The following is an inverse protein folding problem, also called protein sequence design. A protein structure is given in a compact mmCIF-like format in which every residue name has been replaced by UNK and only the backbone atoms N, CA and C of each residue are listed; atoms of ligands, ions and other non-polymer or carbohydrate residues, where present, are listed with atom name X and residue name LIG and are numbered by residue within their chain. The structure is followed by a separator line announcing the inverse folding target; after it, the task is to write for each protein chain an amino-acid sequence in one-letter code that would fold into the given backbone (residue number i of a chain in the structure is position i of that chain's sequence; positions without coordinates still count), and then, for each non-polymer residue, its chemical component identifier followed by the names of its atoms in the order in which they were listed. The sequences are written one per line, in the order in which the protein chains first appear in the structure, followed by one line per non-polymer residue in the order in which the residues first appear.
data_IF_974405200030
#
_entry.id   IF_974405200030
#
_cell.length_a   1.000
_cell.length_b   1.000
_cell.length_c   1.000
_cell.angle_alpha   90.00
_cell.angle_beta   90.00
_cell.angle_gamma   90.00
#
_symmetry.space_group_name_H-M   'P 1'
#
loop_
_entity.id
_entity.type
_entity.pdbx_description
1 polymer ?
#
# COMPACT_ATOMS: atom_id res chain seq x y z
N UNK A 1 28.22 6.04 71.05
CA UNK A 1 26.69 6.50 70.64
C UNK A 1 26.17 6.78 69.93
N UNK A 2 24.83 5.83 69.30
CA UNK A 2 24.18 5.07 68.69
C UNK A 2 23.42 5.95 67.89
N UNK A 3 22.83 6.35 66.35
CA UNK A 3 21.97 6.45 65.84
C UNK A 3 21.58 5.61 64.58
N UNK A 4 20.92 4.77 64.48
CA UNK A 4 19.91 4.09 63.76
C UNK A 4 19.18 4.96 62.97
N UNK A 5 19.20 5.04 61.28
CA UNK A 5 18.51 5.36 60.67
C UNK A 5 17.54 4.32 59.69
N UNK A 6 16.59 3.94 59.91
CA UNK A 6 15.69 3.21 58.73
C UNK A 6 16.11 3.87 57.76
N UNK A 7 15.98 3.02 56.32
CA UNK A 7 15.58 3.32 55.62
C UNK A 7 14.81 2.40 54.69
N UNK A 8 13.55 2.27 54.15
CA UNK A 8 12.46 1.44 54.13
C UNK A 8 13.05 1.33 52.39
N UNK A 9 13.01 -0.45 51.69
CA UNK A 9 13.39 -0.62 50.64
C UNK A 9 12.17 -0.28 49.66
N UNK A 10 12.00 0.26 48.48
CA UNK A 10 11.20 0.28 47.86
C UNK A 10 12.02 -0.42 46.56
N UNK A 11 10.78 -1.27 46.19
CA UNK A 11 11.46 -2.41 44.89
C UNK A 11 10.94 -1.39 43.28
N UNK A 12 12.13 -0.47 42.53
CA UNK A 12 11.68 -0.33 41.54
C UNK A 12 12.76 -1.24 40.95
N UNK A 13 12.01 -2.13 39.86
CA UNK A 13 12.75 -2.81 38.96
C UNK A 13 13.10 -2.14 37.59
N UNK A 14 14.50 -1.88 38.01
CA UNK A 14 15.34 -0.71 36.90
C UNK A 14 15.32 -1.61 35.85
N UNK A 15 14.47 -1.47 34.41
CA UNK A 15 15.23 -1.42 33.13
C UNK A 15 16.30 -0.79 32.71
N UNK A 16 17.22 -1.98 32.53
CA UNK A 16 18.73 -1.52 31.52
C UNK A 16 18.15 -0.44 30.46
N UNK A 17 18.66 0.33 30.95
CA UNK A 17 18.72 1.06 29.19
C UNK A 17 19.88 0.51 28.17
N UNK A 18 19.77 0.01 27.70
CA UNK A 18 21.32 -0.62 26.91
C UNK A 18 21.38 0.77 25.97
N UNK A 19 22.21 1.43 25.69
CA UNK A 19 22.52 2.30 25.23
C UNK A 19 22.43 2.06 23.31
N UNK A 20 21.58 2.82 23.20
CA UNK A 20 21.43 2.52 21.20
C UNK A 20 22.34 3.56 20.78
N UNK A 21 23.51 2.45 20.19
CA UNK A 21 24.33 3.34 19.68
C UNK A 21 24.07 3.72 18.36
N UNK A 22 23.94 5.05 18.11
CA UNK A 22 23.61 6.22 17.26
C UNK A 22 24.21 6.05 16.04
N UNK A 23 24.26 4.47 15.44
CA UNK A 23 24.28 4.89 13.32
C UNK A 23 23.84 5.59 12.98
N UNK A 24 23.98 6.40 12.24
CA UNK A 24 24.06 7.28 11.68
C UNK A 24 22.53 7.71 10.97
N UNK A 25 22.28 8.66 11.09
CA UNK A 25 20.30 9.05 10.69
C UNK A 25 20.38 8.98 9.60
N UNK A 26 20.01 8.80 8.79
CA UNK A 26 18.77 8.68 7.93
C UNK A 26 17.72 8.18 8.61
N UNK A 27 16.86 9.22 8.10
CA UNK A 27 15.87 9.32 8.55
C UNK A 27 14.61 8.27 8.16
N UNK A 28 14.06 7.29 8.71
CA UNK A 28 13.72 6.32 8.04
C UNK A 28 12.56 6.67 6.95
N UNK A 29 11.91 8.07 7.28
CA UNK A 29 10.99 8.37 6.32
C UNK A 29 11.56 8.79 4.87
N UNK A 30 12.53 8.85 4.84
CA UNK A 30 12.85 8.76 3.11
C UNK A 30 13.44 7.54 2.35
N UNK A 31 13.18 6.72 3.56
CA UNK A 31 13.68 5.42 2.82
C UNK A 31 12.83 4.96 1.75
N UNK A 32 13.88 3.83 0.68
CA UNK A 32 13.31 3.16 -0.25
C UNK A 32 12.68 1.87 -0.02
N UNK A 33 11.39 2.10 -0.60
CA UNK A 33 10.60 0.66 0.10
C UNK A 33 11.39 -0.50 -0.54
N UNK A 34 12.31 -1.00 -1.40
CA UNK A 34 13.19 -1.89 -1.77
C UNK A 34 13.43 -2.20 -0.62
N UNK A 35 14.57 -1.12 -0.34
CA UNK A 35 15.30 -1.25 0.74
C UNK A 35 14.53 -1.52 2.28
N UNK A 36 13.39 -1.47 2.45
CA UNK A 36 12.74 -1.98 3.55
C UNK A 36 12.32 -3.38 3.41
N UNK A 37 12.03 -4.10 2.36
CA UNK A 37 11.49 -5.14 2.05
C UNK A 37 13.20 -6.12 2.23
N UNK A 38 14.44 -5.11 2.25
CA UNK A 38 15.72 -5.88 2.82
C UNK A 38 16.14 -5.91 4.13
N UNK A 39 15.05 -4.82 5.34
CA UNK A 39 15.75 -4.60 6.10
C UNK A 39 14.80 -5.44 6.75
N UNK A 40 13.52 -5.54 6.67
CA UNK A 40 12.67 -6.42 7.59
C UNK A 40 11.81 -8.10 6.89
N UNK A 41 12.08 -8.75 7.94
CA UNK A 41 11.56 -9.95 7.05
C UNK A 41 10.30 -9.79 6.42
N UNK A 42 9.47 -9.44 7.71
CA UNK A 42 7.76 -9.56 7.61
C UNK A 42 7.47 -7.64 7.55
N UNK A 43 6.19 -7.13 6.44
CA UNK A 43 6.25 -5.62 6.24
C UNK A 43 4.67 -5.72 5.57
N UNK A 44 3.89 -4.69 6.59
CA UNK A 44 2.63 -4.45 6.49
C UNK A 44 2.30 -3.04 6.04
N UNK A 45 1.77 -2.33 5.11
CA UNK A 45 1.69 -1.14 4.66
C UNK A 45 0.35 -1.01 4.17
N UNK A 46 -0.09 0.25 4.59
CA UNK A 46 -1.82 0.68 4.26
C UNK A 46 -1.91 1.55 2.99
N UNK A 47 -2.61 1.64 2.40
CA UNK A 47 -2.97 2.50 1.44
C UNK A 47 -4.20 3.70 1.93
N UNK A 48 -4.06 5.20 1.86
CA UNK A 48 -4.75 6.22 2.29
C UNK A 48 -5.07 7.33 0.14
N UNK A 49 -6.31 7.27 0.79
CA UNK A 49 -6.92 8.00 -0.03
C UNK A 49 -7.17 9.62 0.18
N UNK A 50 -7.01 10.74 -1.12
CA UNK A 50 -6.97 12.46 -0.63
C UNK A 50 -8.30 12.24 -0.58
N UNK A 51 -9.29 13.39 -0.10
CA UNK A 51 -10.63 13.63 0.15
C UNK A 51 -11.04 14.06 -1.54
N UNK A 52 -12.11 13.84 -1.72
CA UNK A 52 -12.72 14.60 -3.19
C UNK A 52 -12.86 15.99 -2.85
N UNK A 53 -13.02 16.62 -1.42
CA UNK A 53 -13.06 18.16 -1.94
C UNK A 53 -12.77 18.32 -0.61
N UNK A 54 -12.56 19.39 -0.18
CA UNK A 54 -11.72 19.89 0.82
C UNK A 54 -12.32 20.13 2.10
N UNK A 55 -13.43 20.41 2.15
CA UNK A 55 -14.08 19.83 3.54
C UNK A 55 -13.63 18.56 4.32
N UNK A 56 -13.48 17.14 3.49
CA UNK A 56 -13.10 16.41 3.97
C UNK A 56 -11.66 16.53 4.33
N UNK A 57 -10.73 17.41 3.69
CA UNK A 57 -9.24 16.82 4.08
C UNK A 57 -9.05 16.92 5.77
N UNK A 58 -9.24 17.44 6.59
CA UNK A 58 -9.30 17.15 8.29
C UNK A 58 -9.78 16.22 8.21
N UNK A 59 -10.82 15.39 7.80
CA UNK A 59 -11.22 13.97 8.39
C UNK A 59 -10.35 12.90 7.58
N UNK A 60 -9.32 13.26 6.55
CA UNK A 60 -8.36 12.16 6.34
C UNK A 60 -7.39 12.31 6.72
N UNK A 61 -6.73 13.12 7.09
CA UNK A 61 -5.70 13.90 8.00
C UNK A 61 -5.36 13.13 9.09
N UNK A 62 -6.93 13.39 9.73
CA UNK A 62 -7.02 12.78 10.70
C UNK A 62 -6.75 11.16 10.85
N UNK A 63 -7.08 10.62 9.90
CA UNK A 63 -7.30 9.18 9.40
C UNK A 63 -5.93 8.59 9.12
N UNK A 64 -5.19 9.42 8.39
CA UNK A 64 -3.65 9.03 8.28
C UNK A 64 -2.73 8.96 9.41
N UNK A 65 -3.03 9.85 10.16
CA UNK A 65 -2.44 9.96 11.50
C UNK A 65 -2.54 9.17 12.58
N UNK A 66 -3.64 8.44 12.56
CA UNK A 66 -4.31 7.24 13.14
C UNK A 66 -3.54 6.13 12.64
N UNK A 67 -3.63 5.56 11.39
CA UNK A 67 -2.96 4.81 10.47
C UNK A 67 -1.10 4.77 10.86
N UNK A 68 -0.67 6.11 10.76
CA UNK A 68 0.74 5.84 11.25
C UNK A 68 1.39 5.62 11.97
N UNK A 69 0.08 6.41 13.34
CA UNK A 69 0.74 5.58 14.89
C UNK A 69 0.32 4.34 15.14
N UNK A 70 0.30 3.26 14.18
CA UNK A 70 0.59 2.09 13.96
C UNK A 70 1.75 1.59 13.77
N UNK A 71 2.71 2.40 12.96
CA UNK A 71 3.80 2.20 12.80
C UNK A 71 4.02 0.95 11.40
N UNK A 72 3.13 1.19 10.67
CA UNK A 72 3.14 0.17 9.23
C UNK A 72 4.46 0.63 8.30
N UNK A 73 4.92 -0.37 7.77
CA UNK A 73 6.43 -0.35 7.28
C UNK A 73 6.83 0.84 5.91
N UNK A 74 5.44 1.34 5.72
CA UNK A 74 4.80 2.28 4.43
C UNK A 74 3.60 2.51 4.45
N UNK A 75 3.20 4.07 4.11
CA UNK A 75 2.40 4.32 3.74
C UNK A 75 2.00 4.92 2.32
N UNK A 76 1.23 3.85 1.12
CA UNK A 76 0.34 4.50 -0.39
C UNK A 76 -0.03 5.86 0.45
N UNK A 77 -0.20 7.01 -0.67
CA UNK A 77 -1.17 7.93 -1.20
C UNK A 77 -1.64 8.10 -2.46
N UNK A 78 -3.32 7.23 -2.70
CA UNK A 78 -3.04 7.67 -3.81
C UNK A 78 -3.94 8.91 -5.35
N UNK A 79 -3.53 8.87 -6.03
CA UNK A 79 -3.70 9.95 -7.01
C UNK A 79 -5.38 10.52 -7.04
N UNK A 80 -5.65 11.10 -7.12
CA UNK A 80 -7.44 11.36 -7.41
C UNK A 80 -7.73 11.88 -8.82
N UNK A 81 -8.99 10.75 -8.89
CA UNK A 81 -8.76 10.97 -11.03
C UNK A 81 -9.42 12.58 -11.17
N UNK A 82 -8.28 13.14 -12.31
CA UNK A 82 -9.06 13.91 -12.38
C UNK A 82 -8.56 15.71 -12.44
N UNK A 83 -7.23 15.38 -11.54
CA UNK A 83 -5.91 16.11 -11.56
C UNK A 83 -5.99 16.99 -10.81
N UNK A 84 -7.62 17.16 -9.78
CA UNK A 84 -7.75 18.37 -8.83
C UNK A 84 -7.49 18.14 -7.19
N UNK A 85 -6.78 16.37 -7.17
CA UNK A 85 -6.33 16.03 -5.67
C UNK A 85 -5.17 15.92 -5.89
N UNK A 86 -4.08 15.74 -7.04
CA UNK A 86 -2.89 15.95 -7.22
C UNK A 86 -1.77 16.85 -6.05
N UNK A 87 -2.10 18.02 -6.00
CA UNK A 87 -1.67 18.66 -5.21
C UNK A 87 -1.91 17.90 -3.31
N UNK A 88 -3.21 17.50 -2.83
CA UNK A 88 -3.38 16.85 -1.94
C UNK A 88 -2.59 15.90 -1.85
N UNK A 89 -2.19 14.84 -2.56
CA UNK A 89 -1.61 13.34 -2.98
C UNK A 89 -0.25 14.08 -2.44
N UNK A 90 -0.06 14.89 -2.80
CA UNK A 90 1.60 15.25 -2.60
C UNK A 90 2.00 16.05 -0.96
N UNK A 91 0.87 16.72 -0.69
CA UNK A 91 0.50 17.41 0.79
C UNK A 91 0.51 16.32 2.21
N UNK A 92 -0.33 15.13 1.50
CA UNK A 92 -0.38 14.06 2.34
C UNK A 92 0.71 12.94 2.65
N UNK A 93 1.36 12.79 1.46
CA UNK A 93 2.83 12.43 1.43
C UNK A 93 3.70 12.74 2.15
N UNK A 94 3.80 14.38 1.90
CA UNK A 94 4.90 14.98 2.46
C UNK A 94 4.83 14.96 4.05
N UNK A 95 3.15 15.08 4.58
CA UNK A 95 2.79 15.08 5.81
C UNK A 95 3.03 13.67 7.25
N UNK A 96 2.42 13.06 5.89
CA UNK A 96 2.90 11.48 6.67
C UNK A 96 4.69 11.02 6.59
N UNK A 97 5.52 11.51 5.87
CA UNK A 97 6.68 11.59 5.74
C UNK A 97 7.87 12.71 7.37
N UNK A 98 7.50 13.96 7.49
CA UNK A 98 7.51 15.19 8.08
C UNK A 98 7.13 15.07 9.34
N UNK A 99 5.68 14.58 9.71
CA UNK A 99 5.11 14.77 10.94
C UNK A 99 4.89 13.57 11.54
N UNK A 100 4.87 12.42 10.82
CA UNK A 100 4.82 11.22 11.50
C UNK A 100 6.30 9.75 10.80
N UNK A 101 7.34 10.07 10.69
CA UNK A 101 8.31 9.56 9.85
C UNK A 101 7.95 8.26 9.62
N UNK A 102 6.55 8.29 8.74
CA UNK A 102 6.25 7.17 7.68
C UNK A 102 6.76 7.62 6.26
N UNK A 103 7.50 6.31 5.96
CA UNK A 103 7.85 5.91 4.26
C UNK A 103 6.74 6.25 3.63
N UNK A 104 6.68 6.97 2.48
CA UNK A 104 5.52 7.20 1.51
C UNK A 104 5.64 6.72 0.44
N UNK A 105 4.74 5.61 -0.39
CA UNK A 105 4.40 5.66 -1.80
C UNK A 105 3.20 6.52 -2.29
N UNK A 106 3.91 7.64 -3.39
CA UNK A 106 3.48 8.47 -3.49
C UNK A 106 2.47 8.16 -5.45
N UNK A 107 1.41 8.11 -5.23
CA UNK A 107 0.38 7.72 -6.70
C UNK A 107 0.96 8.87 -7.51
N UNK A 108 1.30 8.23 -8.94
CA UNK A 108 0.93 9.40 -9.84
C UNK A 108 0.75 8.53 -11.39
N UNK A 109 -0.85 8.92 -11.62
CA UNK A 109 -1.69 8.47 -13.03
C UNK A 109 -0.98 9.59 -14.07
N UNK A 110 -1.10 9.07 -15.33
CA UNK A 110 -0.67 9.50 -16.57
C UNK A 110 -1.84 9.32 -17.51
N UNK A 111 -3.11 8.62 -17.61
CA UNK A 111 -4.46 8.95 -18.28
C UNK A 111 -4.74 10.14 -18.09
N UNK A 112 -5.09 10.80 -19.09
CA UNK A 112 -5.44 12.21 -19.46
C UNK A 112 -4.33 13.28 -18.77
N UNK A 113 -3.35 12.73 -18.89
CA UNK A 113 -2.07 13.82 -18.45
C UNK A 113 -1.37 14.51 -19.59
N UNK A 114 -1.06 15.34 -19.87
CA UNK A 114 0.21 15.54 -20.54
C UNK A 114 1.56 15.23 -20.33
N UNK A 115 2.65 15.34 -20.95
CA UNK A 115 4.14 14.97 -20.54
C UNK A 115 4.61 16.36 -19.50
N UNK A 116 3.72 17.91 -19.75
CA UNK A 116 4.68 18.41 -19.42
C UNK A 116 3.92 18.35 -17.89
N UNK A 117 2.59 18.35 -17.56
CA UNK A 117 1.80 17.66 -16.10
C UNK A 117 3.12 16.54 -15.44
N UNK A 118 3.24 15.40 -15.62
CA UNK A 118 3.87 14.77 -15.14
C UNK A 118 5.08 15.04 -15.02
N UNK A 119 5.68 15.62 -15.59
CA UNK A 119 7.26 16.07 -14.93
C UNK A 119 7.18 17.35 -14.10
N UNK A 120 6.05 18.03 -13.97
CA UNK A 120 6.09 18.92 -12.82
C UNK A 120 5.79 18.28 -11.79
N UNK A 121 4.65 16.86 -11.61
CA UNK A 121 4.68 16.80 -10.94
C UNK A 121 5.46 15.30 -10.13
N UNK A 122 6.79 15.08 -11.13
CA UNK A 122 7.68 14.53 -10.84
C UNK A 122 8.69 15.57 -9.81
N UNK A 123 8.61 16.63 -10.59
CA UNK A 123 9.66 17.49 -9.52
C UNK A 123 8.41 18.11 -8.34
N UNK A 124 7.61 18.58 -8.02
CA UNK A 124 7.09 18.69 -7.08
C UNK A 124 7.18 17.25 -5.91
N UNK A 125 6.87 15.76 -6.64
CA UNK A 125 7.70 14.86 -5.84
C UNK A 125 8.97 15.15 -5.27
N UNK A 126 10.18 15.23 -5.97
CA UNK A 126 11.29 15.58 -5.42
C UNK A 126 11.40 16.58 -4.40
N UNK A 127 10.72 17.93 -4.78
CA UNK A 127 10.68 19.06 -4.19
C UNK A 127 10.59 19.00 -2.41
N UNK A 128 9.76 17.44 -2.39
CA UNK A 128 8.94 17.31 -1.45
C UNK A 128 9.90 15.96 -0.67
N UNK A 129 10.52 16.04 -1.12
CA UNK A 129 11.87 14.36 -0.60
C UNK A 129 10.86 13.06 -0.81
N UNK A 130 9.93 13.02 -1.61
CA UNK A 130 8.96 11.55 -1.81
C UNK A 130 10.66 11.18 -2.83
N UNK A 131 11.00 9.84 -2.05
CA UNK A 131 11.51 8.72 -3.24
C UNK A 131 11.38 7.92 -4.26
N UNK A 132 9.92 7.23 -3.58
CA UNK A 132 9.17 6.43 -3.44
C UNK A 132 7.74 6.70 -4.59
N UNK A 133 7.30 6.57 -5.77
CA UNK A 133 6.61 6.67 -6.89
C UNK A 133 5.84 5.26 -6.96
N UNK A 134 4.21 5.07 -6.88
CA UNK A 134 3.44 4.29 -7.52
C UNK A 134 3.18 4.82 -9.21
N UNK A 135 3.65 4.12 -10.30
CA UNK A 135 3.53 4.36 -11.34
C UNK A 135 2.09 3.46 -12.24
N UNK A 136 1.29 4.62 -12.31
CA UNK A 136 -0.38 3.75 -12.67
C UNK A 136 -0.80 4.49 -14.41
N UNK A 137 -1.34 3.51 -14.93
CA UNK A 137 -2.43 4.09 -16.02
C UNK A 137 -3.11 5.44 -15.34
N UNK A 138 -4.11 5.04 -14.33
CA UNK A 138 -5.11 5.05 -13.94
C UNK A 138 -6.45 4.68 -14.85
N UNK A 139 -7.52 5.10 -14.15
CA UNK A 139 -8.96 4.91 -15.26
C UNK A 139 -9.10 5.34 -15.90
N UNK A 140 -10.00 5.36 -17.00
CA UNK A 140 -10.43 5.99 -18.36
C UNK A 140 -11.77 6.70 -17.84
N UNK A 141 -11.54 8.34 -18.02
CA UNK A 141 -12.56 8.67 -17.14
C UNK A 141 -14.18 8.25 -18.28
N UNK A 142 -15.09 8.29 -17.43
CA UNK A 142 -16.69 7.76 -18.24
C UNK A 142 -16.94 8.76 -19.70
N UNK A 143 -16.10 9.68 -19.75
CA UNK A 143 -16.39 10.85 -20.48
C UNK A 143 -15.48 10.40 -21.98
N UNK A 144 -14.36 9.54 -21.90
CA UNK A 144 -13.52 9.35 -22.53
C UNK A 144 -12.46 10.41 -22.47
N UNK A 145 -11.22 9.89 -23.07
CA UNK A 145 -9.75 10.72 -22.86
C UNK A 145 -9.67 11.81 -23.91
N UNK A 146 -9.46 12.65 -23.63
CA UNK A 146 -9.37 13.86 -24.17
C UNK A 146 -7.68 14.23 -24.69
N UNK A 147 -6.86 13.49 -23.59
CA UNK A 147 -5.24 13.81 -23.77
C UNK A 147 -4.67 12.94 -24.18
N UNK A 148 -4.04 12.15 -25.04
CA UNK A 148 -3.02 10.51 -25.59
C UNK A 148 -1.90 10.81 -25.25
N UNK A 149 -1.13 11.59 -24.54
CA UNK A 149 0.38 11.69 -24.16
C UNK A 149 0.49 10.25 -23.94
N UNK A 150 0.17 9.18 -23.09
CA UNK A 150 0.36 8.14 -22.47
C UNK A 150 -0.73 7.04 -22.45
N UNK A 151 -0.32 5.90 -23.04
CA UNK A 151 -1.58 4.74 -23.52
C UNK A 151 -1.22 3.96 -22.04
N UNK A 152 0.01 3.68 -21.16
CA UNK A 152 -0.04 2.84 -21.01
C UNK A 152 1.28 3.02 -19.35
N UNK A 153 1.46 2.33 -18.81
CA UNK A 153 1.59 2.73 -16.72
C UNK A 153 3.68 2.58 -17.24
N UNK A 154 3.79 1.89 -18.52
CA UNK A 154 5.50 1.18 -18.92
C UNK A 154 6.10 2.72 -19.46
N UNK A 155 4.82 3.89 -20.36
CA UNK A 155 5.41 5.26 -20.86
C UNK A 155 6.03 5.74 -19.77
N UNK A 156 5.05 6.04 -18.66
CA UNK A 156 4.93 6.93 -17.56
C UNK A 156 6.46 6.08 -16.03
N UNK A 157 6.51 5.14 -16.60
CA UNK A 157 7.69 4.90 -15.45
C UNK A 157 9.02 5.09 -16.32
N UNK A 158 9.24 4.63 -17.51
CA UNK A 158 9.87 4.98 -18.36
C UNK A 158 10.37 6.95 -17.93
N UNK A 159 9.32 7.40 -18.32
CA UNK A 159 9.90 8.94 -18.06
C UNK A 159 10.23 9.50 -16.32
N UNK A 160 9.59 8.88 -15.57
CA UNK A 160 10.00 8.56 -14.12
C UNK A 160 11.73 8.50 -13.93
N UNK A 161 11.82 7.36 -14.65
CA UNK A 161 13.23 6.89 -14.54
C UNK A 161 14.52 7.65 -15.31
N UNK A 162 13.52 8.43 -16.09
CA UNK A 162 14.64 9.23 -17.05
C UNK A 162 15.35 10.53 -16.04
N UNK A 163 13.65 11.05 -15.52
CA UNK A 163 14.07 11.93 -14.84
C UNK A 163 14.77 11.90 -13.58
N UNK A 164 14.86 10.84 -12.76
CA UNK A 164 15.75 10.32 -12.38
C UNK A 164 15.52 8.85 -11.62
N UNK A 165 16.78 8.38 -11.95
CA UNK A 165 16.75 7.08 -11.98
C UNK A 165 16.93 6.54 -10.60
N UNK A 166 17.06 7.37 -10.09
CA UNK A 166 17.31 6.87 -8.11
C UNK A 166 15.46 6.50 -7.77
N UNK A 167 14.49 7.10 -8.09
CA UNK A 167 13.50 7.22 -7.82
C UNK A 167 13.23 5.43 -7.53
N UNK A 168 12.82 5.24 -6.63
CA UNK A 168 11.69 3.89 -6.57
C UNK A 168 10.05 3.86 -6.76
N UNK A 169 10.32 3.15 -7.89
CA UNK A 169 9.04 2.86 -8.71
C UNK A 169 8.30 1.39 -7.97
N UNK A 170 7.06 1.45 -7.79
CA UNK A 170 6.15 0.45 -7.81
C UNK A 170 4.76 0.64 -9.19
N UNK A 171 4.62 -0.77 -9.38
CA UNK A 171 3.68 -0.92 -10.59
C UNK A 171 2.39 -1.82 -9.93
N UNK A 172 1.68 -1.53 -10.85
CA UNK A 172 0.27 -2.41 -10.44
C UNK A 172 0.27 -3.77 -11.19
N UNK A 173 -0.02 -4.97 -10.76
CA UNK A 173 -0.13 -6.08 -10.81
C UNK A 173 -1.67 -6.45 -11.01
N UNK A 174 -1.95 -7.71 -11.09
CA UNK A 174 -3.51 -8.36 -11.38
C UNK A 174 -3.10 -10.10 -11.47
N UNK A 175 -3.58 -10.24 -10.51
CA UNK A 175 -3.27 -12.07 -10.68
C UNK A 175 -4.30 -12.95 -11.42
N UNK A 176 -5.36 -12.02 -11.07
CA UNK A 176 -6.33 -12.71 -12.31
C UNK A 176 -6.42 -11.96 -13.68
N UNK A 177 -5.53 -11.15 -13.94
CA UNK A 177 -5.82 -10.17 -14.92
C UNK A 177 -6.79 -9.04 -14.71
N UNK A 178 -5.62 -7.94 -15.80
CA UNK A 178 -6.49 -6.68 -15.79
C UNK A 178 -7.66 -7.35 -16.88
N UNK A 179 -8.69 -6.36 -16.60
CA UNK A 179 -10.46 -6.88 -16.80
C UNK A 179 -10.09 -5.69 -18.12
N UNK A 180 -9.24 -5.11 -18.71
CA UNK A 180 -9.41 -4.61 -20.11
C UNK A 180 -8.38 -5.00 -21.05
N UNK A 181 -8.05 -6.21 -20.27
CA UNK A 181 -6.56 -6.85 -20.86
C UNK A 181 -7.62 -8.12 -21.85
N UNK A 182 -7.13 -8.77 -22.97
CA UNK A 182 -7.85 -9.56 -24.23
C UNK A 182 -7.27 -11.34 -23.41
N UNK A 183 -6.67 -11.52 -22.41
CA UNK A 183 -6.02 -12.77 -21.73
C UNK A 183 -4.85 -12.35 -20.55
N UNK A 184 -4.89 -13.11 -19.68
CA UNK A 184 -4.15 -13.06 -18.44
C UNK A 184 -2.44 -13.51 -19.10
N UNK A 185 -1.94 -13.95 -19.96
CA UNK A 185 -1.12 -14.23 -20.59
C UNK A 185 -0.75 -13.18 -21.49
N UNK A 186 -1.64 -11.99 -22.15
CA UNK A 186 -1.25 -10.53 -22.20
C UNK A 186 -0.79 -9.44 -21.69
N UNK A 187 -1.56 -9.50 -20.42
CA UNK A 187 -1.46 -8.98 -19.38
C UNK A 187 -0.22 -8.97 -18.92
N UNK A 188 0.33 -10.14 -18.75
CA UNK A 188 1.72 -10.44 -18.18
C UNK A 188 2.56 -9.92 -19.05
N UNK A 189 2.66 -9.89 -20.61
CA UNK A 189 3.41 -9.34 -21.46
C UNK A 189 3.92 -7.98 -21.15
N UNK A 190 2.45 -6.98 -21.10
CA UNK A 190 2.42 -5.62 -20.31
C UNK A 190 3.10 -5.33 -19.01
N UNK A 191 2.97 -6.45 -17.84
CA UNK A 191 3.64 -6.34 -16.92
C UNK A 191 5.13 -6.87 -16.93
N UNK A 192 5.57 -7.15 -18.01
CA UNK A 192 7.03 -7.29 -18.28
C UNK A 192 7.45 -5.73 -18.69
N UNK A 193 7.21 -5.28 -19.57
CA UNK A 193 7.08 -4.22 -20.46
C UNK A 193 7.23 -3.49 -19.28
N UNK A 194 6.52 -2.98 -17.75
CA UNK A 194 6.45 -2.29 -16.69
C UNK A 194 7.97 -1.96 -16.06
N UNK A 195 8.38 -3.68 -15.78
CA UNK A 195 9.44 -4.27 -15.19
C UNK A 195 10.65 -3.78 -15.79
N UNK A 196 10.66 -3.84 -17.43
CA UNK A 196 11.67 -3.48 -18.30
C UNK A 196 11.57 -1.89 -18.23
N UNK A 197 11.26 -1.30 -18.47
CA UNK A 197 11.21 -0.36 -18.20
C UNK A 197 11.56 0.79 -16.90
N UNK A 198 11.68 0.14 -15.38
CA UNK A 198 12.05 0.59 -14.62
C UNK A 198 11.40 0.14 -13.13
N UNK A 199 10.42 -0.73 -13.42
CA UNK A 199 9.52 -0.88 -11.86
C UNK A 199 10.39 -1.40 -11.24
N UNK A 200 10.57 -1.39 -10.21
CA UNK A 200 11.66 -1.86 -8.66
C UNK A 200 10.48 -2.71 -7.99
N UNK A 201 9.64 -2.85 -7.76
CA UNK A 201 8.40 -4.16 -7.72
C UNK A 201 7.38 -3.68 -7.91
N UNK A 202 6.11 -4.64 -7.68
CA UNK A 202 4.50 -4.97 -8.26
C UNK A 202 3.58 -4.73 -6.86
N UNK A 203 2.89 -4.24 -6.75
CA UNK A 203 1.98 -4.07 -5.99
C UNK A 203 0.66 -5.05 -6.62
N UNK A 204 -0.17 -5.91 -6.04
CA UNK A 204 -1.47 -6.53 -6.56
C UNK A 204 -2.71 -5.53 -6.54
N UNK A 205 -3.41 -5.88 -7.56
CA UNK A 205 -4.86 -5.47 -7.59
C UNK A 205 -5.72 -6.43 -6.43
N UNK A 206 -6.83 -6.32 -5.78
CA UNK A 206 -7.07 -6.58 -4.52
C UNK A 206 -7.64 -8.58 -5.33
N UNK A 207 -7.48 -9.06 -4.35
CA UNK A 207 -8.30 -10.76 -4.57
C UNK A 207 -8.51 -11.32 -3.41
N UNK A 208 -9.57 -12.50 -3.64
CA UNK A 208 -10.18 -13.06 -2.13
C UNK A 208 -9.77 -14.42 -2.39
N UNK A 209 -8.57 -15.41 -3.55
CA UNK A 209 -8.15 -16.32 -2.84
C UNK A 209 -7.18 -16.51 -3.24
N UNK A 210 -5.95 -16.75 -2.44
CA UNK A 210 -4.47 -16.86 -2.28
C UNK A 210 -3.94 -17.94 -3.53
N UNK A 211 -4.91 -19.13 -3.60
CA UNK A 211 -4.56 -19.70 -4.73
C UNK A 211 -3.98 -18.74 -6.46
N UNK A 212 -5.39 -17.98 -6.27
CA UNK A 212 -5.36 -16.86 -7.51
C UNK A 212 -3.70 -16.19 -7.78
N UNK A 213 -2.96 -15.88 -6.14
CA UNK A 213 -1.81 -14.92 -6.28
C UNK A 213 -0.78 -15.79 -6.69
N UNK A 214 -0.96 -17.25 -5.96
CA UNK A 214 0.67 -18.17 -5.90
C UNK A 214 0.74 -18.63 -7.58
N UNK A 215 -0.34 -19.00 -8.14
CA UNK A 215 -0.49 -19.32 -9.70
C UNK A 215 0.33 -18.08 -10.69
N UNK A 216 -0.45 -16.85 -9.66
CA UNK A 216 0.55 -15.60 -10.90
C UNK A 216 1.78 -15.37 -10.67
N UNK A 217 2.05 -15.53 -9.31
CA UNK A 217 3.74 -15.90 -8.99
C UNK A 217 4.65 -16.66 -9.95
N UNK A 218 3.78 -17.75 -9.98
CA UNK A 218 4.75 -18.49 -10.91
C UNK A 218 4.64 -18.28 -12.38
N UNK A 219 3.31 -17.64 -12.41
CA UNK A 219 3.80 -17.53 -14.24
C UNK A 219 4.30 -16.33 -14.26
N UNK A 220 4.00 -15.32 -13.55
CA UNK A 220 5.12 -13.68 -13.51
C UNK A 220 7.13 -14.48 -13.58
N UNK A 221 7.39 -15.50 -12.55
CA UNK A 221 8.59 -16.00 -12.81
C UNK A 221 8.81 -16.86 -13.90
N UNK A 222 8.06 -17.36 -14.66
CA UNK A 222 8.29 -18.00 -15.96
C UNK A 222 8.59 -17.24 -16.87
N UNK A 223 7.77 -15.95 -16.84
CA UNK A 223 7.88 -14.73 -18.11
C UNK A 223 9.36 -14.02 -17.67
N UNK A 224 10.60 -14.62 -16.39
CA UNK A 224 11.45 -14.03 -16.19
C UNK A 224 11.53 -12.46 -15.19
N UNK A 225 10.10 -12.26 -14.63
CA UNK A 225 9.91 -11.29 -14.13
C UNK A 225 10.32 -11.51 -12.37
N UNK A 226 11.35 -10.61 -11.97
CA UNK A 226 12.10 -10.96 -10.54
C UNK A 226 11.64 -10.31 -9.64
N UNK A 227 11.26 -9.27 -10.02
CA UNK A 227 10.95 -8.42 -9.05
C UNK A 227 10.09 -8.71 -7.76
N UNK A 228 9.86 -7.70 -6.41
CA UNK A 228 8.77 -7.97 -5.50
C UNK A 228 7.72 -7.80 -5.87
N UNK A 229 7.05 -9.06 -5.68
CA UNK A 229 5.44 -8.57 -5.30
C UNK A 229 4.39 -8.55 -4.20
N UNK A 230 4.11 -7.12 -4.07
CA UNK A 230 2.92 -7.09 -2.53
C UNK A 230 1.61 -7.58 -3.15
N UNK A 231 1.24 -8.11 -2.34
CA UNK A 231 -0.13 -8.51 -2.49
C UNK A 231 -0.93 -7.58 -1.73
N UNK A 232 -1.86 -6.95 -2.50
CA UNK A 232 -2.71 -5.96 -2.00
C UNK A 232 -4.35 -6.78 -1.57
N UNK A 233 -4.43 -6.29 0.06
CA UNK A 233 -5.55 -7.26 1.08
C UNK A 233 -6.28 -6.25 0.93
N UNK A 234 -7.82 -6.60 0.68
CA UNK A 234 -9.29 -5.74 1.21
C UNK A 234 -10.07 -6.64 2.24
N UNK A 235 -9.82 -5.94 3.26
CA UNK A 235 -10.38 -5.92 4.20
C UNK A 235 -12.09 -5.68 4.03
N UNK A 236 -13.26 -6.93 3.43
CA UNK A 236 -14.31 -6.39 2.88
C UNK A 236 -15.21 -6.23 4.38
N UNK A 237 -15.87 -4.91 4.81
CA UNK A 237 -16.63 -4.60 6.05
C UNK A 237 -18.01 -4.40 5.56
N UNK A 238 -18.36 -4.54 4.45
CA UNK A 238 -20.03 -4.43 4.31
C UNK A 238 -20.08 -4.39 2.90
N UNK A 239 -21.35 -5.78 2.91
CA UNK A 239 -21.56 -6.75 1.92
C UNK A 239 -21.86 -5.27 0.46
N UNK A 240 -22.21 -4.36 0.34
CA UNK A 240 -22.68 -3.02 -1.15
C UNK A 240 -20.85 -3.01 -1.39
N UNK A 241 -19.68 -3.10 -0.71
CA UNK A 241 -18.55 -3.16 -1.14
C UNK A 241 -18.39 -4.46 -2.12
N UNK A 242 -18.21 -5.62 -1.68
CA UNK A 242 -18.49 -7.03 -2.51
C UNK A 242 -19.00 -6.80 -4.33
N UNK A 243 -19.83 -6.10 -4.41
CA UNK A 243 -20.31 -5.87 -5.91
C UNK A 243 -19.35 -4.95 -6.38
N UNK A 244 -18.89 -3.78 -5.62
CA UNK A 244 -17.89 -2.62 -6.18
C UNK A 244 -17.18 -3.24 -6.38
N UNK A 245 -16.43 -3.77 -5.56
CA UNK A 245 -14.90 -4.55 -5.86
C UNK A 245 -14.63 -5.48 -6.44
N UNK A 246 -15.80 -6.80 -7.01
CA UNK A 246 -15.68 -7.44 -8.23
C UNK A 246 -15.92 -6.35 -9.52
N UNK A 247 -16.33 -5.39 -9.47
CA UNK A 247 -17.24 -4.55 -10.73
C UNK A 247 -15.65 -4.26 -11.25
N UNK A 248 -14.77 -3.18 -10.16
CA UNK A 248 -13.13 -2.67 -10.27
C UNK A 248 -12.00 -3.50 -10.48
N UNK A 249 -12.06 -4.93 -9.75
CA UNK A 249 -10.84 -5.64 -9.59
C UNK A 249 -10.82 -7.01 -11.25
N UNK A 250 -12.70 -7.22 -11.31
CA UNK A 250 -12.48 -8.65 -11.76
C UNK A 250 -12.23 -9.67 -11.32
N UNK A 251 -12.16 -9.38 -10.36
CA UNK A 251 -11.84 -11.08 -8.73
C UNK A 251 -12.63 -11.46 -8.87
N UNK A 252 -12.98 -12.90 -8.68
CA UNK A 252 -13.57 -14.02 -8.44
C UNK A 252 -13.84 -14.07 -6.76
N UNK A 253 -14.95 -14.26 -6.73
CA UNK A 253 -15.34 -14.44 -5.25
C UNK A 253 -15.91 -15.95 -4.85
N UNK A 254 -14.74 -16.50 -3.68
CA UNK A 254 -14.63 -18.06 -3.56
C UNK A 254 -16.03 -18.03 -2.79
N UNK A 255 -16.39 -19.35 -3.04
CA UNK A 255 -17.07 -19.91 -2.00
C UNK A 255 -17.30 -19.55 -0.90
N UNK A 256 -16.11 -19.88 0.17
CA UNK A 256 -16.28 -19.50 1.43
C UNK A 256 -16.22 -18.22 1.76
N UNK A 257 -15.98 -17.17 0.71
CA UNK A 257 -15.99 -15.73 0.96
C UNK A 257 -17.48 -15.34 0.75
N UNK A 258 -18.38 -15.96 -0.17
CA UNK A 258 -19.72 -15.76 -0.10
C UNK A 258 -20.52 -16.32 0.68
N UNK A 259 -20.33 -17.32 1.68
CA UNK A 259 -21.16 -17.71 2.53
C UNK A 259 -21.02 -16.86 3.92
N UNK A 260 -19.83 -16.47 4.22
CA UNK A 260 -19.00 -15.21 5.15
C UNK A 260 -20.67 -13.99 4.77
N UNK A 261 -20.42 -13.58 3.91
CA UNK A 261 -21.08 -11.96 3.46
C UNK A 261 -22.72 -12.86 3.34
N UNK A 262 -23.04 -13.74 2.77
CA UNK A 262 -24.37 -14.31 3.14
C UNK A 262 -25.36 -14.66 3.98
N UNK A 263 -24.08 -14.44 5.22
CA UNK A 263 -24.27 -15.08 6.65
C UNK A 263 -24.39 -13.86 7.38
N UNK A 264 -23.54 -12.98 7.32
CA UNK A 264 -23.15 -11.69 8.15
C UNK A 264 -23.29 -9.94 7.60
N UNK A 265 -23.72 -9.99 6.22
CA UNK A 265 -23.67 -8.81 5.15
C UNK A 265 -24.93 -7.78 5.76
N UNK A 266 -25.90 -8.28 6.61
CA UNK A 266 -26.91 -7.65 6.46
C UNK A 266 -26.55 -6.73 8.09
N UNK A 267 -25.88 -7.24 8.75
CA UNK A 267 -25.29 -7.10 10.22
C UNK A 267 -23.85 -6.44 10.07
N UNK A 268 -23.95 -4.84 9.85
CA UNK A 268 -22.59 -3.87 10.02
C UNK A 268 -21.75 -4.63 10.74
N UNK A 269 -21.71 -4.40 11.96
CA UNK A 269 -20.97 -5.44 13.11
C UNK A 269 -20.23 -6.09 13.02
N UNK A 270 -20.87 -7.62 12.27
CA UNK A 270 -20.89 -8.94 11.98
C UNK A 270 -19.92 -8.62 10.87
N UNK A 271 -20.52 -8.27 9.87
CA UNK A 271 -19.77 -8.13 8.79
C UNK A 271 -18.03 -7.59 8.65
N UNK A 272 -17.93 -6.27 9.49
CA UNK A 272 -16.61 -5.60 9.93
C UNK A 272 -15.96 -6.73 10.71
N UNK A 273 -16.54 -7.30 11.29
CA UNK A 273 -15.31 -8.09 12.37
C UNK A 273 -15.15 -9.46 11.23
N UNK A 274 -16.27 -10.23 10.44
CA UNK A 274 -15.94 -11.03 9.70
C UNK A 274 -14.87 -10.78 8.44
N UNK A 275 -15.00 -10.07 7.96
CA UNK A 275 -14.18 -9.27 6.77
C UNK A 275 -12.51 -9.01 7.58
N UNK A 276 -12.71 -7.92 8.59
CA UNK A 276 -11.00 -8.24 9.38
C UNK A 276 -10.56 -9.34 9.47
N UNK A 277 -11.59 -10.64 9.92
CA UNK A 277 -10.68 -12.03 10.62
C UNK A 277 -10.53 -12.33 8.81
N UNK A 278 -11.82 -12.45 7.99
CA UNK A 278 -10.98 -12.99 6.73
C UNK A 278 -9.87 -12.35 5.93
N UNK A 279 -9.45 -11.28 6.00
CA UNK A 279 -8.63 -10.28 5.64
C UNK A 279 -7.22 -11.18 6.21
N UNK A 280 -7.28 -11.15 7.45
CA UNK A 280 -5.94 -11.42 8.43
C UNK A 280 -6.02 -13.11 8.14
N UNK A 281 -6.64 -14.00 7.78
CA UNK A 281 -6.93 -14.98 7.86
C UNK A 281 -5.73 -15.15 6.65
N UNK A 282 -5.89 -14.55 4.88
CA UNK A 282 -4.93 -14.30 3.65
C UNK A 282 -4.08 -13.95 3.95
N UNK A 283 -3.45 -12.92 5.17
CA UNK A 283 -2.30 -12.11 5.24
C UNK A 283 -1.05 -13.36 5.70
N UNK A 284 -2.20 -14.61 6.99
CA UNK A 284 -1.33 -15.46 7.80
C UNK A 284 -1.03 -16.37 6.63
N UNK A 285 -1.62 -16.90 5.94
CA UNK A 285 -1.77 -18.04 4.91
C UNK A 285 -0.56 -17.51 4.07
N UNK A 286 -0.46 -15.98 3.10
CA UNK A 286 0.51 -15.31 2.60
C UNK A 286 1.82 -15.84 3.15
N UNK A 287 1.97 -15.43 4.21
CA UNK A 287 3.17 -15.10 5.09
C UNK A 287 3.64 -16.47 5.30
N UNK A 288 2.38 -17.13 5.51
CA UNK A 288 3.11 -18.78 6.10
C UNK A 288 3.90 -19.70 4.78
N UNK A 289 3.34 -19.01 3.63
CA UNK A 289 3.77 -19.44 2.22
C UNK A 289 4.96 -18.80 1.77
N UNK A 290 5.52 -18.06 2.31
CA UNK A 290 6.85 -16.74 1.82
C UNK A 290 6.70 -15.53 1.80
N UNK A 291 5.40 -15.14 1.18
CA UNK A 291 4.75 -13.87 0.72
C UNK A 291 5.04 -12.83 1.84
N UNK A 292 6.17 -12.26 2.12
CA UNK A 292 6.24 -11.43 3.61
C UNK A 292 6.06 -10.09 4.09
N UNK A 293 5.55 -9.73 2.34
CA UNK A 293 5.23 -8.26 2.44
C UNK A 293 3.85 -7.64 1.61
N UNK A 294 3.11 -7.31 2.66
CA UNK A 294 1.81 -6.67 2.14
C UNK A 294 1.22 -5.90 2.54
N UNK A 295 0.60 -5.18 1.43
CA UNK A 295 -0.03 -4.21 1.17
C UNK A 295 -1.35 -4.08 1.75
N UNK A 296 -2.13 -3.73 2.33
CA UNK A 296 -3.91 -3.53 2.86
C UNK A 296 -4.27 -2.05 2.71
N UNK A 297 -5.42 -2.22 1.60
CA UNK A 297 -6.82 -1.25 1.28
C UNK A 297 -7.62 -1.22 2.42
N UNK A 298 -7.33 -0.19 3.34
CA UNK A 298 -7.95 0.28 4.63
C UNK A 298 -9.14 0.84 4.75
N UNK A 299 -9.14 1.61 2.93
CA UNK A 299 -10.60 2.90 3.13
C UNK A 299 -10.42 3.98 4.18
N UNK A 300 -9.68 4.33 4.19
CA UNK A 300 -9.27 5.68 5.11
C UNK A 300 -9.66 4.95 6.62
N UNK A 301 -9.74 3.71 6.92
CA UNK A 301 -10.34 3.38 8.10
C UNK A 301 -9.14 2.85 9.28
N UNK A 302 -9.16 3.37 10.39
CA UNK A 302 -7.73 3.16 11.52
C UNK A 302 -8.17 2.12 11.98
N UNK A 303 -9.27 1.79 12.31
CA UNK A 303 -9.66 0.97 13.13
C UNK A 303 -9.68 -0.33 12.32
N UNK A 304 -9.77 -0.64 11.28
CA UNK A 304 -9.90 -1.71 10.23
C UNK A 304 -7.90 -1.80 10.20
N UNK A 305 -7.33 -1.13 10.11
CA UNK A 305 -5.92 -1.27 10.01
C UNK A 305 -4.99 -1.75 11.22
N UNK A 306 -5.87 -1.36 12.52
CA UNK A 306 -5.40 -1.42 13.60
C UNK A 306 -6.07 -3.07 13.86
N UNK A 307 -7.34 -3.28 13.68
CA UNK A 307 -7.73 -4.88 13.57
C UNK A 307 -7.05 -5.96 13.30
N UNK A 308 -6.25 -5.60 12.00
CA UNK A 308 -4.95 -6.55 11.44
C UNK A 308 -3.48 -5.93 11.92
N UNK A 309 -3.27 -5.20 12.39
CA UNK A 309 -1.98 -5.03 13.04
C UNK A 309 -2.18 -5.78 14.27
N UNK A 310 -2.59 -5.85 15.30
CA UNK A 310 -2.96 -6.11 16.66
C UNK A 310 -3.31 -7.81 16.37
N UNK A 311 -3.93 -8.41 14.92
CA UNK A 311 -4.22 -9.63 14.85
C UNK A 311 -2.54 -10.26 14.49
N UNK A 312 -1.88 -9.31 14.11
CA UNK A 312 -0.36 -9.92 13.52
C UNK A 312 0.70 -9.85 14.63
N UNK A 313 0.25 -8.77 15.50
CA UNK A 313 1.19 -8.29 16.46
C UNK A 313 2.71 -9.14 17.08
N UNK A 314 2.50 -10.11 17.08
CA UNK A 314 3.43 -11.36 17.60
C UNK A 314 3.97 -11.69 16.13
N UNK A 315 3.65 -11.86 14.96
CA UNK A 315 4.19 -12.00 13.43
C UNK A 315 5.25 -11.37 13.06
N UNK A 316 4.56 -10.02 12.81
CA UNK A 316 5.32 -8.96 12.65
C UNK A 316 6.63 -8.13 13.50
N UNK A 317 6.39 -8.38 15.22
CA UNK A 317 7.70 -7.85 15.76
C UNK A 317 8.43 -9.05 15.94
N UNK A 318 8.76 -9.84 15.27
CA UNK A 318 9.71 -11.13 15.34
C UNK A 318 10.90 -10.67 14.64
#
# INVERSE_FOLDING_TARGET
MSLKNNVEANHYRGRLMIPIVLKGYHKYNTMKITQIFQEHEVTISFEVFPPKTDDKYSAVEKASREIAALHPAFMSVTYGAGGGTSQHTASIAADLQDKYDTPVLAHLTCVSSTKEHVQEMIHLYQEKGIENIMALRGDIPKEGRTIYDYDHASQLIYDIKSADANLCIGAACYPEGHVECESPSQDILHLKEKVDAGADFLTTQMFFDNNMLYNFLYRIREAGIQVPVLPGIMPITNKKQVARSVALSGSTIPPRFRMMVDRFGDDPAKMKQAGVIYATEQIIDLLANGVTHVHVYSMNKPDIAAGIMNSLSAIIDA
#
